data_IF_611626517840
#
_entry.id   IF_611626517840
#
_cell.length_a   1.000
_cell.length_b   1.000
_cell.length_c   1.000
_cell.angle_alpha   90.00
_cell.angle_beta   90.00
_cell.angle_gamma   90.00
#
_symmetry.space_group_name_H-M   'P 1'
#
loop_
_entity.id
_entity.type
_entity.pdbx_description
1 polymer ?
#
# COMPACT_ATOMS: atom_id res chain seq x y z
N UNK A 1 -12.67 -6.57 -5.39
CA UNK A 1 -12.99 -6.22 -3.35
C UNK A 1 -13.51 -4.49 -3.53
N UNK A 2 -14.08 -4.15 -3.04
CA UNK A 2 -14.69 -2.78 -2.58
C UNK A 2 -13.64 -2.24 -1.63
N UNK A 3 -13.06 -0.76 -2.59
CA UNK A 3 -12.42 -0.15 -1.77
C UNK A 3 -11.29 -0.10 -1.96
N UNK A 4 -10.63 -1.72 -2.99
CA UNK A 4 -9.25 -1.27 -3.56
C UNK A 4 -9.12 -0.98 -4.95
N UNK A 5 -7.84 -0.65 -5.23
CA UNK A 5 -7.91 0.26 -7.09
C UNK A 5 -6.21 -0.54 -6.86
N UNK A 6 -6.15 -1.11 -8.17
CA UNK A 6 -4.88 -1.31 -8.75
C UNK A 6 -4.50 -0.31 -10.18
N UNK A 7 -3.79 0.40 -10.06
CA UNK A 7 -3.34 1.48 -10.87
C UNK A 7 -2.31 1.45 -12.13
N UNK A 8 -1.92 0.59 -13.36
CA UNK A 8 -0.55 0.71 -13.48
C UNK A 8 -0.12 1.93 -13.70
N UNK A 9 1.31 1.85 -13.40
CA UNK A 9 1.98 3.21 -13.29
C UNK A 9 3.04 3.08 -15.02
N UNK A 10 3.15 4.08 -15.27
CA UNK A 10 4.33 4.17 -15.94
C UNK A 10 6.00 4.63 -15.38
N UNK A 11 6.40 3.36 -16.11
CA UNK A 11 7.96 3.75 -16.06
C UNK A 11 8.41 4.22 -17.37
N UNK A 12 8.95 5.25 -17.86
CA UNK A 12 9.88 6.05 -18.44
C UNK A 12 11.18 5.64 -18.80
N UNK A 13 11.60 5.05 -19.62
CA UNK A 13 13.28 4.87 -19.77
C UNK A 13 14.03 6.31 -20.38
N UNK A 14 15.08 6.02 -19.27
CA UNK A 14 16.26 7.18 -19.93
C UNK A 14 17.42 6.57 -19.67
N UNK A 15 18.02 6.61 -20.76
CA UNK A 15 19.44 6.09 -20.36
C UNK A 15 20.56 6.76 -19.41
N UNK A 16 19.88 7.35 -18.83
CA UNK A 16 20.86 8.45 -17.45
C UNK A 16 20.40 8.03 -16.26
N UNK A 17 19.14 7.69 -16.34
CA UNK A 17 17.89 7.29 -15.53
C UNK A 17 16.39 7.14 -15.53
N UNK A 18 15.79 6.31 -15.43
CA UNK A 18 14.11 6.76 -15.96
C UNK A 18 13.32 7.33 -14.63
N UNK A 19 12.24 7.39 -15.34
CA UNK A 19 11.09 8.37 -14.40
C UNK A 19 10.36 7.26 -14.12
N UNK A 20 9.77 6.70 -12.49
CA UNK A 20 8.41 6.06 -12.12
C UNK A 20 7.60 7.25 -11.52
N UNK A 21 6.28 7.12 -12.42
CA UNK A 21 5.12 7.67 -11.90
C UNK A 21 4.38 7.37 -10.82
N UNK A 22 4.22 8.01 -10.00
CA UNK A 22 3.59 7.49 -8.43
C UNK A 22 2.38 8.20 -8.67
N UNK A 23 1.53 9.23 -9.08
CA UNK A 23 0.13 9.72 -9.12
C UNK A 23 -0.15 11.32 -9.60
N UNK A 24 -1.12 10.89 -10.25
CA UNK A 24 -1.72 12.43 -10.85
C UNK A 24 -2.69 12.68 -10.37
N UNK A 25 -2.95 13.97 -10.05
CA UNK A 25 -4.31 14.64 -9.02
C UNK A 25 -5.46 14.18 -10.03
N UNK A 26 -5.07 13.99 -11.32
CA UNK A 26 -6.73 13.49 -12.15
C UNK A 26 -7.07 11.58 -12.18
N UNK A 27 -5.67 11.29 -11.45
CA UNK A 27 -6.02 9.80 -11.37
C UNK A 27 -7.27 9.23 -10.80
N UNK A 28 -7.50 7.92 -10.94
CA UNK A 28 -8.52 7.27 -10.72
C UNK A 28 -8.15 7.09 -8.97
N UNK A 29 -8.41 7.04 -7.82
CA UNK A 29 -7.89 6.88 -6.74
C UNK A 29 -7.36 7.87 -5.67
N UNK A 30 -7.53 8.82 -6.37
CA UNK A 30 -6.96 10.03 -5.63
C UNK A 30 -8.25 10.64 -4.86
N UNK A 31 -7.93 10.74 -3.94
CA UNK A 31 -8.90 11.11 -2.79
C UNK A 31 -8.46 12.48 -1.71
N UNK A 32 -8.06 13.10 -2.18
CA UNK A 32 -7.28 14.74 -1.59
C UNK A 32 -5.71 14.13 -1.36
N UNK A 33 -4.97 15.02 -0.77
CA UNK A 33 -3.59 14.75 -0.46
C UNK A 33 -3.22 15.63 0.77
N UNK A 34 -3.24 14.74 1.61
CA UNK A 34 -2.83 15.48 3.41
C UNK A 34 -1.48 15.37 3.61
N UNK A 35 -0.47 14.15 3.57
CA UNK A 35 1.14 14.12 3.68
C UNK A 35 1.44 12.70 2.76
N UNK A 36 2.62 12.84 2.44
CA UNK A 36 3.42 12.04 1.62
C UNK A 36 4.59 11.34 2.69
N UNK A 37 4.89 10.10 2.64
CA UNK A 37 6.11 9.36 3.68
C UNK A 37 6.74 8.42 2.87
N UNK A 38 7.65 7.83 3.54
CA UNK A 38 8.27 6.76 2.73
C UNK A 38 7.75 6.06 3.74
N UNK A 39 8.08 4.41 3.80
CA UNK A 39 8.38 3.45 4.73
C UNK A 39 8.78 2.30 4.85
N UNK A 40 9.74 1.74 5.24
CA UNK A 40 10.42 0.71 4.62
C UNK A 40 10.34 -0.41 5.75
N UNK A 41 10.43 -1.47 5.03
CA UNK A 41 9.99 -3.31 5.97
C UNK A 41 11.24 -3.93 5.46
N UNK A 42 11.70 -4.93 6.47
CA UNK A 42 12.81 -5.31 6.56
C UNK A 42 12.18 -7.21 5.49
N UNK A 43 12.84 -7.40 5.41
CA UNK A 43 13.31 -8.78 4.30
C UNK A 43 12.05 -9.41 5.32
N UNK A 44 11.58 -10.45 5.01
CA UNK A 44 10.89 -11.37 5.57
C UNK A 44 9.61 -10.98 6.99
N UNK A 45 10.00 -9.43 7.51
CA UNK A 45 9.14 -8.88 8.19
C UNK A 45 7.62 -8.24 7.96
N UNK A 46 6.78 -8.26 8.37
CA UNK A 46 5.29 -8.15 8.57
C UNK A 46 5.04 -7.25 9.38
N UNK A 47 4.61 -6.06 8.79
CA UNK A 47 3.76 -5.22 9.90
C UNK A 47 2.54 -5.60 9.36
N UNK A 48 1.68 -5.57 10.49
CA UNK A 48 -0.06 -5.67 10.62
C UNK A 48 -0.40 -6.04 11.70
N UNK A 49 -1.84 -6.07 11.61
CA UNK A 49 -2.73 -5.20 10.60
C UNK A 49 -3.18 -3.51 10.80
N UNK A 50 -3.31 -3.18 10.22
CA UNK A 50 -4.17 -1.69 10.84
C UNK A 50 -5.29 -1.54 9.67
N UNK A 51 -6.10 -0.39 10.32
CA UNK A 51 -7.48 -0.07 10.02
C UNK A 51 -7.40 1.35 9.30
N UNK A 52 -7.60 1.98 8.83
CA UNK A 52 -7.82 3.24 8.75
C UNK A 52 -9.14 3.84 8.81
N UNK A 53 -9.82 4.34 9.45
CA UNK A 53 -11.07 4.83 9.59
C UNK A 53 -11.38 6.30 8.79
N UNK A 54 -10.45 6.86 7.94
CA UNK A 54 -10.85 8.21 7.17
C UNK A 54 -9.96 8.19 6.18
N UNK A 55 -8.92 7.58 6.64
CA UNK A 55 -7.39 7.89 5.21
C UNK A 55 -7.56 6.69 3.83
N UNK A 56 -7.15 7.36 2.86
CA UNK A 56 -7.51 6.47 1.75
C UNK A 56 -5.59 6.24 1.58
N UNK A 57 -5.12 5.49 1.06
CA UNK A 57 -3.73 4.86 1.17
C UNK A 57 -3.76 4.76 -0.50
N UNK A 58 -2.66 5.45 -0.75
CA UNK A 58 -2.11 5.31 -2.12
C UNK A 58 -0.93 5.24 -2.04
N UNK A 59 -0.70 3.40 -2.20
CA UNK A 59 0.92 3.29 -1.98
C UNK A 59 1.73 2.61 -3.27
N UNK A 60 2.95 2.93 -3.50
CA UNK A 60 3.57 2.61 -4.44
C UNK A 60 5.20 2.50 -3.87
N UNK A 61 5.66 1.06 -4.48
CA UNK A 61 6.68 0.64 -3.73
C UNK A 61 8.18 0.83 -5.37
N UNK A 62 8.80 1.65 -4.62
CA UNK A 62 9.83 2.26 -5.46
C UNK A 62 11.28 1.59 -5.48
N UNK A 63 11.12 0.61 -4.35
CA UNK A 63 12.29 -0.42 -4.30
C UNK A 63 12.20 -1.35 -3.43
N UNK A 64 12.74 -2.43 -4.38
CA UNK A 64 12.47 -3.57 -3.72
C UNK A 64 10.73 -4.37 -4.05
N UNK A 65 10.66 -5.28 -2.96
CA UNK A 65 9.22 -5.71 -3.68
C UNK A 65 8.59 -6.11 -2.25
N UNK A 66 7.33 -5.92 -2.18
CA UNK A 66 6.29 -5.62 -0.86
C UNK A 66 5.34 -6.41 -1.39
N UNK A 67 4.42 -7.33 -0.73
CA UNK A 67 3.10 -8.24 -0.58
C UNK A 67 2.54 -7.94 0.07
N UNK A 68 1.40 -6.95 -0.65
CA UNK A 68 0.76 -6.32 0.60
C UNK A 68 -1.03 -7.20 0.11
N UNK A 69 -1.65 -7.20 1.77
CA UNK A 69 -2.91 -8.47 1.82
C UNK A 69 -3.81 -6.99 2.26
N UNK A 70 -5.12 -6.75 1.81
CA UNK A 70 -6.20 -6.27 2.38
C UNK A 70 -7.19 -7.45 2.80
N UNK A 71 -7.81 -6.92 3.70
CA UNK A 71 -8.80 -8.06 4.74
C UNK A 71 -10.23 -6.74 4.39
N UNK A 72 -11.14 -7.32 4.06
CA UNK A 72 -12.68 -6.94 4.51
C UNK A 72 -13.33 -7.55 5.71
N UNK A 73 -13.47 -7.38 6.66
CA UNK A 73 -14.48 -7.61 7.54
C UNK A 73 -15.61 -7.93 7.75
N UNK A 74 -16.14 -7.19 6.57
CA UNK A 74 -17.66 -7.61 6.25
C UNK A 74 -17.73 -8.76 5.09
N UNK A 75 -17.33 -8.67 3.99
CA UNK A 75 -17.39 -9.80 3.52
C UNK A 75 -16.05 -10.75 3.48
N UNK A 76 -15.66 -11.09 4.69
CA UNK A 76 -14.59 -11.93 4.99
C UNK A 76 -13.45 -12.10 3.58
N UNK A 77 -13.32 -11.62 3.02
CA UNK A 77 -12.39 -11.25 1.53
C UNK A 77 -11.60 -10.84 1.62
N UNK A 78 -10.18 -11.80 1.35
CA UNK A 78 -8.91 -10.98 0.93
C UNK A 78 -8.05 -10.85 0.06
N UNK A 79 -7.86 -10.02 -0.19
CA UNK A 79 -7.04 -9.21 -1.63
C UNK A 79 -5.57 -9.19 -1.41
N UNK A 80 -4.87 -9.42 -2.40
CA UNK A 80 -3.34 -9.61 -2.30
C UNK A 80 -2.76 -9.22 -3.47
N UNK A 81 -1.47 -8.84 -3.36
CA UNK A 81 -0.94 -8.15 -4.80
C UNK A 81 0.78 -7.85 -4.03
N UNK A 82 1.35 -8.48 -4.89
CA UNK A 82 3.46 -8.12 -4.75
C UNK A 82 3.72 -6.86 -5.45
N UNK A 83 3.46 -5.70 -5.51
CA UNK A 83 4.31 -4.72 -5.89
C UNK A 83 5.82 -4.64 -6.08
N UNK A 84 6.58 -4.12 -7.00
CA UNK A 84 7.84 -4.48 -7.00
C UNK A 84 8.13 -3.59 -8.58
N UNK A 85 9.42 -3.31 -8.79
CA UNK A 85 9.85 -2.60 -10.41
C UNK A 85 9.10 -3.57 -11.03
N UNK A 86 9.18 -4.44 -11.40
CA UNK A 86 8.20 -5.54 -11.99
C UNK A 86 7.38 -6.04 -12.39
N UNK A 87 6.08 -5.33 -11.48
CA UNK A 87 4.93 -5.42 -11.33
C UNK A 87 4.77 -3.69 -10.76
N UNK A 88 4.94 -2.72 -11.68
CA UNK A 88 5.08 -1.41 -11.71
C UNK A 88 3.27 -0.80 -11.17
N UNK A 89 2.73 -0.83 -9.95
CA UNK A 89 1.09 -0.19 -9.85
C UNK A 89 0.99 0.50 -8.53
N UNK A 90 0.36 1.25 -8.40
CA UNK A 90 0.06 1.60 -7.05
C UNK A 90 -1.23 1.33 -6.87
N UNK A 91 -1.23 1.06 -5.40
CA UNK A 91 -2.05 0.49 -4.67
C UNK A 91 -3.24 1.49 -3.92
N UNK A 92 -4.46 1.69 -3.83
CA UNK A 92 -5.01 2.19 -3.44
C UNK A 92 -6.06 1.70 -2.07
N UNK A 93 -6.24 1.96 -1.46
CA UNK A 93 -6.99 1.30 -0.65
C UNK A 93 -7.78 2.21 0.51
N UNK A 94 -9.21 2.09 0.59
CA UNK A 94 -10.52 3.06 1.19
C UNK A 94 -10.16 3.04 2.37
N UNK A 95 -10.70 3.67 3.52
CA UNK A 95 -10.78 3.77 4.69
C UNK A 95 -11.68 2.65 5.01
N UNK A 96 -11.80 1.74 5.98
CA UNK A 96 -12.59 0.34 6.39
C UNK A 96 -12.09 -0.64 6.17
N UNK A 97 -11.08 -1.01 5.72
CA UNK A 97 -10.33 -1.97 5.51
C UNK A 97 -9.11 -2.22 5.95
N UNK A 98 -8.63 -3.60 6.68
CA UNK A 98 -7.33 -4.02 7.07
C UNK A 98 -6.61 -4.24 5.81
N UNK A 99 -5.42 -3.88 6.49
CA UNK A 99 -4.14 -4.14 5.78
C UNK A 99 -2.54 -4.70 6.82
N UNK A 100 -2.04 -5.31 5.99
CA UNK A 100 -0.88 -5.75 6.38
C UNK A 100 -0.05 -6.04 4.98
N UNK A 101 1.72 -5.71 5.42
CA UNK A 101 2.36 -5.83 4.18
C UNK A 101 3.26 -6.50 4.83
N UNK A 102 4.26 -7.62 3.93
CA UNK A 102 5.37 -8.20 4.10
C UNK A 102 6.78 -8.01 3.28
N UNK A 103 7.67 -7.41 3.70
CA UNK A 103 8.97 -7.27 3.10
C UNK A 103 9.67 -8.44 2.22
N UNK A 104 9.68 -8.67 0.74
CA UNK A 104 9.57 -9.79 -0.04
C UNK A 104 11.67 -9.42 -0.74
N UNK A 105 12.24 -8.75 -0.82
CA UNK A 105 13.29 -7.55 -0.96
C UNK A 105 14.36 -7.79 -0.03
N UNK A 106 15.54 -7.91 0.12
CA UNK A 106 16.70 -7.60 0.98
C UNK A 106 16.40 -6.07 1.41
N UNK A 107 15.83 -5.00 0.69
CA UNK A 107 15.75 -3.93 0.93
C UNK A 107 14.65 -3.36 0.22
N UNK A 108 13.40 -3.00 1.06
CA UNK A 108 12.04 -2.52 0.91
C UNK A 108 11.70 -1.23 1.32
N UNK A 109 11.17 -0.15 0.08
CA UNK A 109 10.64 0.77 0.84
C UNK A 109 9.07 1.32 -0.27
N UNK A 110 7.88 1.83 0.49
CA UNK A 110 6.98 2.16 -0.05
C UNK A 110 6.65 3.77 -0.04
N UNK A 111 6.63 3.86 -0.51
CA UNK A 111 5.62 5.47 -0.57
C UNK A 111 4.34 5.52 -0.09
N UNK A 112 3.63 6.36 0.76
CA UNK A 112 2.11 6.62 0.49
C UNK A 112 2.17 8.14 0.52
N UNK A 113 0.99 8.13 -0.33
CA UNK A 113 0.45 8.86 -0.74
C UNK A 113 -1.00 9.36 -0.02
N UNK A 114 -1.06 10.00 1.14
CA UNK A 114 -2.01 9.81 2.22
C UNK A 114 -3.05 10.82 1.70
N UNK A 115 -4.44 10.66 1.50
CA UNK A 115 -5.58 11.48 1.75
C UNK A 115 -5.34 12.55 3.18
N UNK A 116 -4.95 12.01 3.84
CA UNK A 116 -4.80 12.94 4.82
C UNK A 116 -3.82 12.86 5.50
N UNK A 117 -3.76 14.22 6.43
CA UNK A 117 -2.60 14.31 7.80
C UNK A 117 -2.50 13.32 8.99
N UNK A 118 -1.62 12.55 9.15
CA UNK A 118 -1.40 11.54 10.31
C UNK A 118 -2.60 12.26 11.66
N UNK A 119 -3.02 10.98 12.00
CA UNK A 119 -4.18 11.38 13.04
C UNK A 119 -4.08 10.30 14.00
N UNK A 120 -3.11 10.27 14.60
CA UNK A 120 -3.22 9.14 15.72
C UNK A 120 -4.72 8.39 16.29
N UNK A 121 -5.58 9.42 16.13
CA UNK A 121 -6.98 8.67 16.75
C UNK A 121 -7.59 7.64 15.44
N UNK A 122 -7.42 8.00 14.37
CA UNK A 122 -8.16 7.69 13.25
C UNK A 122 -7.89 6.47 12.60
N UNK A 123 -6.69 5.79 13.25
CA UNK A 123 -6.49 3.95 12.77
C UNK A 123 -6.65 3.47 13.33
N UNK A 124 -6.72 2.24 13.73
CA UNK A 124 -7.30 1.12 14.80
C UNK A 124 -5.96 0.15 14.31
N UNK A 125 -5.18 -0.48 15.60
CA UNK A 125 -4.28 -1.29 15.38
C UNK A 125 -4.16 -2.58 16.17
N UNK A 126 -4.14 -3.98 15.32
CA UNK A 126 -4.15 -5.25 16.16
C UNK A 126 -3.12 -5.84 15.73
N UNK A 127 -3.21 -7.05 17.02
CA UNK A 127 -1.92 -8.11 16.66
C UNK A 127 -2.29 -8.90 15.22
N UNK A 128 -0.88 -9.37 14.56
CA UNK A 128 -1.00 -10.07 13.60
C UNK A 128 -1.89 -11.25 13.26
N UNK A 129 -1.98 -12.27 14.63
CA UNK A 129 -2.66 -13.34 14.46
C UNK A 129 -4.52 -13.37 14.88
N UNK A 130 -5.01 -11.52 14.78
CA UNK A 130 -5.76 -11.99 14.97
C UNK A 130 -7.22 -11.80 13.53
N UNK A 131 -6.46 -11.57 12.60
CA UNK A 131 -6.78 -12.03 11.12
C UNK A 131 -5.96 -13.30 10.79
N UNK A 132 -6.55 -14.29 10.73
CA UNK A 132 -6.12 -15.61 10.21
C UNK A 132 -6.14 -15.17 8.59
N UNK A 133 -4.35 -14.67 8.29
CA UNK A 133 -3.62 -14.95 6.96
C UNK A 133 -2.56 -15.72 6.91
N UNK A 134 -2.77 -17.10 5.89
CA UNK A 134 -1.91 -17.70 5.40
C UNK A 134 -0.88 -16.88 4.12
N UNK A 135 0.95 -16.59 5.42
CA UNK A 135 1.54 -15.89 4.75
C UNK A 135 2.81 -16.93 4.04
N UNK A 136 3.01 -16.75 2.66
CA UNK A 136 3.76 -17.56 1.54
C UNK A 136 5.40 -17.16 1.71
#
# INVERSE_FOLDING_TARGET
MDGVILTPLKQIYHPKGDIFHAMKKSDIGFDGFGEAYFSTINQNDIKGWKKHTKMTLNLVVPVGEIEFVVYDENSKEFFSTKLSHNNYQRLTVKAGLWMAFRGIGEYNMLLNLASIEHDPNEAVNIELNEINYEWN
#
